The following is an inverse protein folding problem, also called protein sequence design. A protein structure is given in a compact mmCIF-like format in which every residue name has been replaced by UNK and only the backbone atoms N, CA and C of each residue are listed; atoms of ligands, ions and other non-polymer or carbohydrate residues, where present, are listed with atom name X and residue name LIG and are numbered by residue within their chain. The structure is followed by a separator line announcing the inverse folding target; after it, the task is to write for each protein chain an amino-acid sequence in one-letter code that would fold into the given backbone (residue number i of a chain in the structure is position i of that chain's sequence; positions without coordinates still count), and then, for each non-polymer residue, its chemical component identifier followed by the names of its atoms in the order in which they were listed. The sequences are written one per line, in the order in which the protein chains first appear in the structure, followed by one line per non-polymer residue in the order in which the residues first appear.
data_IF_295484168914
#
_entry.id   IF_295484168914
#
_cell.length_a   1.000
_cell.length_b   1.000
_cell.length_c   1.000
_cell.angle_alpha   90.00
_cell.angle_beta   90.00
_cell.angle_gamma   90.00
#
_symmetry.space_group_name_H-M   'P 1'
#
loop_
_entity.id
_entity.type
_entity.pdbx_description
1 polymer ?
#
# COMPACT_ATOMS: atom_id res chain seq x y z
N UNK A 1 -12.53 -36.82 -9.42
CA UNK A 1 -13.25 -35.94 -9.16
C UNK A 1 -12.78 -34.56 -9.05
N UNK A 2 -12.52 -33.90 -10.15
CA UNK A 2 -11.89 -32.62 -10.16
C UNK A 2 -12.56 -31.39 -9.90
N UNK A 3 -12.47 -30.66 -8.70
CA UNK A 3 -12.57 -29.16 -8.10
C UNK A 3 -12.68 -28.57 -8.97
N UNK A 4 -13.71 -28.10 -10.25
CA UNK A 4 -13.28 -26.61 -11.15
C UNK A 4 -13.38 -25.53 -10.70
N UNK A 5 -12.54 -25.04 -9.78
CA UNK A 5 -12.50 -23.52 -8.96
C UNK A 5 -12.25 -22.70 -10.34
N UNK A 6 -13.59 -21.80 -10.57
CA UNK A 6 -13.60 -20.61 -11.30
C UNK A 6 -13.34 -20.04 -10.51
N UNK A 7 -12.07 -19.13 -10.78
CA UNK A 7 -11.53 -17.77 -10.15
C UNK A 7 -12.86 -16.61 -10.62
N UNK A 8 -13.21 -16.17 -9.64
CA UNK A 8 -14.12 -15.16 -9.85
C UNK A 8 -13.28 -13.84 -10.78
N UNK A 9 -13.29 -13.57 -11.60
CA UNK A 9 -12.88 -12.44 -12.69
C UNK A 9 -12.98 -11.32 -11.24
N UNK A 10 -11.80 -10.82 -11.03
CA UNK A 10 -12.14 -9.12 -10.48
C UNK A 10 -13.20 -7.95 -11.46
N UNK A 11 -13.90 -8.32 -10.73
CA UNK A 11 -14.77 -6.68 -11.94
C UNK A 11 -13.81 -5.71 -11.54
N UNK A 12 -12.88 -5.44 -11.02
CA UNK A 12 -12.02 -4.29 -11.25
C UNK A 12 -11.89 -3.95 -12.49
N UNK A 13 -12.49 -2.93 -13.35
CA UNK A 13 -11.74 -2.57 -14.31
C UNK A 13 -11.00 -1.11 -14.50
N UNK A 14 -10.59 -1.00 -13.33
CA UNK A 14 -9.82 0.42 -13.07
C UNK A 14 -8.23 -0.42 -13.11
N UNK A 15 -7.42 -0.46 -14.15
CA UNK A 15 -6.31 0.09 -14.19
C UNK A 15 -6.10 1.35 -13.72
N UNK A 16 -5.45 1.47 -12.17
CA UNK A 16 -4.24 2.44 -11.47
C UNK A 16 -3.67 3.12 -12.67
N UNK A 17 -4.23 3.91 -13.38
CA UNK A 17 -2.83 4.78 -13.85
C UNK A 17 -1.84 4.95 -13.67
N UNK A 18 -0.48 5.12 -13.83
CA UNK A 18 0.87 5.64 -13.33
C UNK A 18 0.57 7.30 -13.33
N UNK A 19 0.94 7.52 -12.00
CA UNK A 19 0.53 8.59 -11.50
C UNK A 19 1.49 10.23 -12.51
N UNK A 20 1.80 10.09 -13.41
CA UNK A 20 2.53 11.23 -14.48
C UNK A 20 1.47 12.28 -14.20
N UNK A 21 2.47 13.67 -14.44
CA UNK A 21 1.58 14.80 -14.47
C UNK A 21 0.33 14.74 -15.30
N UNK A 22 0.52 13.95 -16.13
CA UNK A 22 -0.70 14.15 -17.31
C UNK A 22 -1.71 13.81 -16.99
N UNK A 23 -1.60 12.30 -16.24
CA UNK A 23 -2.71 11.59 -15.86
C UNK A 23 -3.03 11.93 -14.45
N UNK A 24 -2.42 12.66 -13.74
CA UNK A 24 -3.12 13.53 -12.24
C UNK A 24 -4.45 14.70 -12.62
N UNK A 25 -4.20 14.79 -13.68
CA UNK A 25 -5.70 16.00 -13.95
C UNK A 25 -6.57 15.71 -14.22
N UNK A 26 -6.53 14.41 -15.03
CA UNK A 26 -7.50 13.46 -15.74
C UNK A 26 -8.15 12.76 -14.32
N UNK A 27 -7.81 12.22 -13.45
CA UNK A 27 -7.81 11.58 -12.16
C UNK A 27 -8.62 12.13 -10.94
N UNK A 28 -8.01 13.94 -11.24
CA UNK A 28 -8.76 14.99 -9.96
C UNK A 28 -10.26 14.94 -10.12
N UNK A 29 -10.81 15.04 -11.32
CA UNK A 29 -12.22 14.38 -11.85
C UNK A 29 -13.16 13.33 -11.52
N UNK A 30 -11.98 12.16 -11.19
CA UNK A 30 -13.19 11.00 -10.97
C UNK A 30 -12.99 10.79 -9.74
N UNK A 31 -14.55 11.36 -9.09
CA UNK A 31 -15.23 11.40 -7.88
C UNK A 31 -14.77 10.13 -6.63
N UNK A 32 -13.19 10.62 -6.01
CA UNK A 32 -12.50 10.22 -5.31
C UNK A 32 -13.41 9.64 -4.11
N UNK A 33 -14.30 8.18 -3.50
CA UNK A 33 -14.99 8.35 -2.40
C UNK A 33 -13.93 7.64 -1.29
N UNK A 34 -13.09 8.47 -1.01
CA UNK A 34 -12.07 8.57 -0.20
C UNK A 34 -12.32 9.59 0.63
N UNK A 35 -12.37 9.10 2.13
CA UNK A 35 -12.25 10.63 2.97
C UNK A 35 -10.61 10.74 3.12
N UNK A 36 -9.78 11.19 2.09
CA UNK A 36 -8.79 11.48 2.12
C UNK A 36 -8.63 12.96 1.74
N UNK A 37 -8.34 14.12 2.72
CA UNK A 37 -7.93 15.34 2.66
C UNK A 37 -7.63 15.96 0.85
N UNK A 38 -7.97 16.58 0.33
CA UNK A 38 -7.42 17.42 -0.89
C UNK A 38 -6.22 17.66 -1.05
N UNK A 39 -5.55 17.99 0.10
CA UNK A 39 -4.39 18.72 0.63
C UNK A 39 -3.35 17.65 -0.06
N UNK A 40 -3.50 16.93 0.03
CA UNK A 40 -2.64 15.41 -0.03
C UNK A 40 -2.04 15.39 -1.63
N UNK A 41 -3.04 15.23 -2.42
CA UNK A 41 -3.23 15.17 -3.84
C UNK A 41 -2.63 16.76 -4.19
N UNK A 42 -2.39 18.04 -3.81
CA UNK A 42 -1.90 18.85 -3.97
C UNK A 42 -0.60 19.31 -3.58
N UNK A 43 -0.07 18.31 -2.75
CA UNK A 43 1.21 18.05 -1.93
C UNK A 43 1.98 18.17 -3.33
N UNK A 44 3.80 18.44 -3.38
CA UNK A 44 4.52 18.25 -4.03
C UNK A 44 4.87 16.66 -3.02
N UNK A 45 5.83 15.60 -4.24
CA UNK A 45 6.47 14.80 -3.71
C UNK A 45 7.10 15.19 -2.71
N UNK A 46 8.08 15.18 -2.75
CA UNK A 46 9.07 15.95 -1.75
C UNK A 46 8.54 16.33 -0.26
N UNK A 47 7.52 17.04 0.09
CA UNK A 47 6.22 17.35 1.14
C UNK A 47 5.82 16.15 1.67
N UNK A 48 5.24 15.10 0.69
CA UNK A 48 4.78 14.00 1.19
C UNK A 48 6.05 12.93 1.16
N UNK A 49 6.90 12.51 0.82
CA UNK A 49 8.07 12.29 1.50
C UNK A 49 8.79 12.50 2.69
N UNK A 50 8.96 13.73 3.03
CA UNK A 50 8.89 14.30 4.19
C UNK A 50 7.88 13.76 5.80
N UNK A 51 6.84 14.13 5.17
CA UNK A 51 5.90 14.11 6.14
C UNK A 51 5.69 12.20 6.27
N UNK A 52 6.07 11.42 5.41
CA UNK A 52 5.77 10.06 5.62
C UNK A 52 7.27 9.39 6.73
N UNK A 53 8.36 9.73 6.17
CA UNK A 53 9.56 9.96 6.89
C UNK A 53 9.31 10.06 8.33
N UNK A 54 8.50 11.44 8.96
CA UNK A 54 8.74 11.99 9.84
C UNK A 54 7.44 11.24 10.61
N UNK A 55 5.90 11.05 10.04
CA UNK A 55 5.61 9.98 10.70
C UNK A 55 5.77 8.58 11.12
N UNK A 56 6.69 7.80 10.10
CA UNK A 56 7.62 6.62 10.30
C UNK A 56 8.17 6.85 12.01
N UNK A 57 9.39 7.86 11.65
CA UNK A 57 9.90 8.19 13.00
C UNK A 57 9.21 8.63 14.37
N UNK A 58 7.95 8.81 14.07
CA UNK A 58 7.14 8.69 15.23
C UNK A 58 6.53 7.66 15.65
N UNK A 59 6.65 6.63 14.47
CA UNK A 59 6.38 5.54 15.65
C UNK A 59 7.61 4.76 16.15
N UNK A 60 8.56 4.80 15.27
CA UNK A 60 9.66 3.66 15.66
C UNK A 60 9.73 2.61 15.07
N UNK A 61 10.13 1.75 16.27
CA UNK A 61 10.13 -0.09 16.72
C UNK A 61 8.32 -0.29 16.45
N UNK A 62 7.58 0.74 17.14
CA UNK A 62 6.18 -0.06 17.30
C UNK A 62 5.78 -0.07 15.81
N UNK A 63 6.43 0.37 14.90
CA UNK A 63 5.75 0.50 13.73
C UNK A 63 6.49 -0.55 12.23
N UNK A 64 5.99 -1.41 11.80
CA UNK A 64 6.32 -2.13 10.48
C UNK A 64 5.70 -2.08 9.48
N UNK A 65 6.36 -1.99 7.88
CA UNK A 65 5.77 -1.47 6.76
C UNK A 65 6.19 -2.55 6.01
N UNK A 66 5.14 -3.20 5.47
CA UNK A 66 5.34 -4.83 4.40
C UNK A 66 4.60 -4.29 3.10
N UNK A 67 5.86 -4.60 2.32
CA UNK A 67 5.51 -4.19 0.77
C UNK A 67 5.55 -5.52 -0.23
N UNK A 68 4.05 -5.62 -1.16
CA UNK A 68 3.94 -6.76 -1.63
C UNK A 68 5.09 -6.82 -3.03
N UNK A 69 5.26 -7.27 -3.61
CA UNK A 69 6.32 -7.40 -4.79
C UNK A 69 5.54 -6.60 -5.77
N UNK A 70 4.60 -6.67 -5.77
CA UNK A 70 4.06 -6.41 -7.06
C UNK A 70 3.57 -4.40 -6.93
N UNK A 71 4.24 -4.02 -5.24
CA UNK A 71 3.86 -2.92 -5.01
C UNK A 71 4.61 -1.75 -6.33
N UNK A 72 4.50 -0.65 -6.46
CA UNK A 72 5.28 1.02 -6.88
C UNK A 72 6.28 1.13 -6.18
N UNK A 73 7.71 1.04 -6.65
CA UNK A 73 8.81 1.82 -6.56
C UNK A 73 8.59 2.72 -5.63
N UNK A 74 8.00 3.63 -5.58
CA UNK A 74 7.33 4.85 -4.91
C UNK A 74 6.50 4.35 -3.83
N UNK A 75 6.13 3.27 -3.25
CA UNK A 75 5.28 2.73 -2.33
C UNK A 75 6.52 2.46 -1.25
N UNK A 76 7.25 1.05 -2.80
CA UNK A 76 8.53 0.03 -1.85
C UNK A 76 9.69 0.90 -1.06
N UNK A 77 9.63 2.13 -1.31
CA UNK A 77 11.17 2.94 -1.24
C UNK A 77 10.54 3.27 0.58
N UNK A 78 9.80 2.88 1.35
CA UNK A 78 8.80 3.02 2.40
C UNK A 78 9.18 1.67 3.71
N UNK A 79 9.03 0.80 2.44
CA UNK A 79 8.64 -0.44 3.21
C UNK A 79 10.30 -1.10 4.25
N UNK A 80 9.59 -1.86 5.14
CA UNK A 80 10.85 -2.17 6.26
C UNK A 80 11.67 -3.50 5.80
N UNK A 81 10.17 -4.09 4.72
CA UNK A 81 10.01 -5.73 3.77
C UNK A 81 9.63 -5.69 2.97
N UNK A 82 10.66 -6.24 2.18
CA UNK A 82 9.99 -6.60 0.72
C UNK A 82 9.94 -8.44 0.59
N UNK A 83 8.40 -8.73 -0.05
CA UNK A 83 8.07 -10.06 0.40
C UNK A 83 6.83 -10.56 -0.82
N UNK A 84 6.81 -12.00 -0.99
CA UNK A 84 5.38 -12.40 -1.31
C UNK A 84 4.35 -12.92 -0.23
N UNK A 85 3.54 -13.63 -0.23
CA UNK A 85 2.32 -13.11 0.83
C UNK A 85 3.11 -14.06 2.09
N UNK A 86 3.33 -15.19 1.42
CA UNK A 86 4.12 -16.12 3.09
C UNK A 86 5.62 -15.61 3.43
N UNK A 87 6.34 -14.59 2.68
CA UNK A 87 7.31 -14.07 3.45
C UNK A 87 6.91 -13.37 4.26
N UNK A 88 5.57 -12.25 4.11
CA UNK A 88 5.34 -11.21 4.71
C UNK A 88 4.60 -11.30 5.87
N UNK A 89 3.70 -12.26 6.11
CA UNK A 89 2.84 -13.05 7.00
C UNK A 89 3.97 -14.01 8.12
N UNK A 90 5.12 -14.31 7.60
CA UNK A 90 6.28 -14.79 8.56
C UNK A 90 6.83 -13.66 9.35
N UNK A 91 7.40 -12.41 8.52
CA UNK A 91 8.20 -11.39 8.64
C UNK A 91 7.03 -10.62 9.85
N UNK A 92 5.65 -9.99 9.73
CA UNK A 92 5.00 -10.04 10.66
C UNK A 92 4.67 -10.56 11.88
N UNK A 93 4.59 -11.98 11.64
CA UNK A 93 4.76 -12.60 13.38
C UNK A 93 5.88 -12.61 14.13
N UNK A 94 6.97 -12.12 13.17
CA UNK A 94 8.27 -12.17 13.76
C UNK A 94 8.68 -11.28 14.37
N UNK A 95 7.49 -9.97 14.77
CA UNK A 95 7.80 -8.28 15.56
C UNK A 95 6.66 -8.49 16.10
N UNK A 96 7.09 -9.02 17.20
CA UNK A 96 6.01 -8.57 18.28
C UNK A 96 6.09 -7.81 19.31
N UNK A 97 7.25 -6.82 19.01
CA UNK A 97 6.95 -5.59 19.38
C UNK A 97 6.32 -4.04 18.85
N UNK A 98 5.92 -4.12 17.63
CA UNK A 98 4.87 -3.77 16.25
C UNK A 98 3.70 -3.76 17.12
N UNK A 99 3.05 -2.79 17.57
CA UNK A 99 2.09 -2.16 17.47
C UNK A 99 1.05 -2.11 16.32
N UNK A 100 2.05 -1.73 15.39
CA UNK A 100 1.05 -1.25 13.75
C UNK A 100 1.72 -1.80 13.30
N UNK A 101 1.22 -2.63 11.95
CA UNK A 101 1.63 -3.35 10.66
C UNK A 101 0.94 -2.52 9.39
N UNK A 102 1.39 -1.77 8.92
CA UNK A 102 1.23 -1.07 7.52
C UNK A 102 1.23 -2.09 6.57
N UNK A 103 0.27 -2.73 5.88
CA UNK A 103 0.40 -3.50 5.60
C UNK A 103 0.11 -2.97 3.13
N UNK A 104 1.38 -2.65 2.79
CA UNK A 104 1.65 -2.32 1.23
C UNK A 104 1.03 -3.68 0.57
N UNK A 105 -0.20 -3.81 0.38
CA UNK A 105 -0.78 -4.64 -0.37
C UNK A 105 -2.08 -5.04 -0.76
N UNK A 106 -2.88 -6.38 -0.90
CA UNK A 106 -4.53 -6.49 -0.70
C UNK A 106 -5.08 -7.02 0.34
N UNK A 107 -6.15 -6.44 0.41
CA UNK A 107 -7.00 -6.76 2.10
C UNK A 107 -6.54 -7.81 2.11
N UNK A 108 -6.95 -9.05 1.48
CA UNK A 108 -6.81 -10.07 2.48
C UNK A 108 -5.45 -10.60 2.53
N UNK A 109 -4.63 -10.05 2.29
CA UNK A 109 -3.39 -10.10 2.87
C UNK A 109 -2.34 -9.92 3.81
N UNK A 110 -3.31 -8.77 3.94
CA UNK A 110 -3.50 -7.86 5.30
C UNK A 110 -4.02 -8.62 6.19
N UNK A 111 -5.10 -9.44 6.01
CA UNK A 111 -5.89 -10.27 6.87
C UNK A 111 -5.09 -11.41 7.68
N UNK A 112 -4.43 -11.90 6.70
CA UNK A 112 -2.87 -12.75 7.31
C UNK A 112 -1.48 -12.39 8.24
N UNK A 113 -1.79 -11.26 8.23
CA UNK A 113 -0.37 -10.49 8.62
C UNK A 113 -0.30 -10.14 10.22
#
# INVERSE_FOLDING_TARGET
MAVKTECAESQETRVLPLLSPHTRKKHDLSKRNDNIPSFYAEMSGEELDRRITAAKDTFGERLVILGHHYQRDEIIKYADYRGDSFKLAQLAAARPQADYILFCGVHFMAESA
#
